data_IF_791297882080
#
_entry.id   IF_791297882080
#
_cell.length_a   1.000
_cell.length_b   1.000
_cell.length_c   1.000
_cell.angle_alpha   90.00
_cell.angle_beta   90.00
_cell.angle_gamma   90.00
#
_symmetry.space_group_name_H-M   'P 1'
#
loop_
_entity.id
_entity.type
_entity.pdbx_description
1 polymer ?
#
# COMPACT_ATOMS: atom_id res chain seq x y z
N UNK A 1 -18.29 13.42 17.12
CA UNK A 1 -17.95 12.85 18.98
C UNK A 1 -17.10 13.57 20.02
N UNK A 2 -15.87 13.83 19.66
CA UNK A 2 -15.03 13.89 21.01
C UNK A 2 -15.14 15.54 21.20
N UNK A 3 -15.11 16.15 19.69
CA UNK A 3 -15.47 17.71 20.32
C UNK A 3 -16.87 18.42 20.55
N UNK A 4 -17.89 17.60 20.83
CA UNK A 4 -19.12 17.65 21.74
C UNK A 4 -18.65 17.25 22.70
N UNK A 5 -18.06 16.41 23.50
CA UNK A 5 -17.65 16.19 24.97
C UNK A 5 -16.83 17.10 25.30
N UNK A 6 -16.35 17.71 24.79
CA UNK A 6 -15.53 18.50 25.45
C UNK A 6 -16.02 20.20 25.12
N UNK A 7 -17.01 20.56 24.83
CA UNK A 7 -17.82 21.47 24.59
C UNK A 7 -18.64 21.19 26.21
N UNK A 8 -19.05 19.97 26.44
CA UNK A 8 -19.55 20.18 27.85
C UNK A 8 -19.03 19.86 28.88
N UNK A 9 -17.57 19.55 28.43
CA UNK A 9 -16.78 19.88 30.08
C UNK A 9 -16.57 20.89 30.12
N UNK A 10 -16.76 22.36 29.07
CA UNK A 10 -16.42 23.63 29.38
C UNK A 10 -17.68 23.93 29.66
N UNK A 11 -18.89 23.82 29.52
CA UNK A 11 -20.40 24.38 30.06
C UNK A 11 -20.28 23.78 31.27
N UNK A 12 -19.63 22.30 31.88
CA UNK A 12 -20.10 22.06 32.80
C UNK A 12 -19.21 22.98 33.93
N UNK A 13 -17.76 23.20 33.67
CA UNK A 13 -16.56 23.92 34.18
C UNK A 13 -17.21 25.31 34.78
N UNK A 14 -17.98 25.83 33.79
CA UNK A 14 -18.25 27.03 33.75
C UNK A 14 -19.26 27.02 34.78
N UNK A 15 -20.22 26.35 34.92
CA UNK A 15 -21.83 25.74 36.36
C UNK A 15 -20.49 25.50 37.45
N UNK A 16 -19.34 24.99 37.72
CA UNK A 16 -19.02 24.92 39.05
C UNK A 16 -19.11 23.42 39.33
N UNK A 17 -19.78 22.48 38.38
CA UNK A 17 -19.81 21.31 38.46
C UNK A 17 -18.71 20.39 37.79
N UNK A 18 -17.90 20.40 39.11
CA UNK A 18 -16.40 19.37 38.51
C UNK A 18 -16.84 18.01 38.62
N UNK A 19 -17.99 17.28 39.14
CA UNK A 19 -18.00 15.76 39.14
C UNK A 19 -18.43 15.98 37.75
N UNK A 20 -19.41 16.28 36.99
CA UNK A 20 -19.74 16.07 35.96
C UNK A 20 -18.66 16.39 34.81
N UNK A 21 -18.08 17.44 35.14
CA UNK A 21 -17.40 17.82 33.86
C UNK A 21 -16.28 16.65 33.72
N UNK A 22 -16.02 16.00 34.93
CA UNK A 22 -15.12 14.70 35.20
C UNK A 22 -15.34 13.22 33.85
N UNK A 23 -16.88 13.35 34.51
CA UNK A 23 -17.40 12.20 33.73
C UNK A 23 -17.26 12.35 32.27
N UNK A 24 -17.55 13.92 31.71
CA UNK A 24 -17.60 14.26 30.40
C UNK A 24 -16.04 14.34 30.11
N UNK A 25 -15.00 14.34 30.06
CA UNK A 25 -13.54 13.99 30.25
C UNK A 25 -12.94 12.85 30.10
N UNK A 26 -13.50 12.46 30.69
CA UNK A 26 -13.38 10.68 30.57
C UNK A 26 -13.94 9.74 29.51
N UNK A 27 -15.52 10.40 29.12
CA UNK A 27 -15.93 9.78 28.12
C UNK A 27 -15.44 10.27 26.87
N UNK A 28 -14.60 11.74 26.70
CA UNK A 28 -14.34 11.98 25.66
C UNK A 28 -12.82 11.34 25.42
N UNK A 29 -11.97 10.78 26.70
CA UNK A 29 -10.93 9.96 26.43
C UNK A 29 -11.06 8.78 26.00
N UNK A 30 -12.36 8.16 26.44
CA UNK A 30 -12.71 7.04 25.54
C UNK A 30 -13.18 6.84 24.68
N UNK A 31 -13.76 7.83 24.21
CA UNK A 31 -14.54 7.81 22.49
C UNK A 31 -13.28 7.78 21.90
N UNK A 32 -12.16 8.37 21.99
CA UNK A 32 -10.50 9.17 21.40
C UNK A 32 -9.85 7.66 21.66
N UNK A 33 -9.82 6.97 22.04
CA UNK A 33 -9.11 5.47 21.95
C UNK A 33 -9.92 4.69 21.44
N UNK A 34 -11.35 5.06 21.52
CA UNK A 34 -11.89 3.61 20.37
C UNK A 34 -11.64 3.69 19.08
N UNK A 35 -11.98 5.77 18.43
CA UNK A 35 -11.55 6.13 17.83
C UNK A 35 -10.16 5.84 16.90
N UNK A 36 -9.34 5.98 17.85
CA UNK A 36 -7.82 5.31 17.30
C UNK A 36 -7.69 3.85 17.10
N UNK A 37 -8.77 3.01 17.87
CA UNK A 37 -8.67 1.04 17.92
C UNK A 37 -9.02 1.21 16.04
N UNK A 38 -10.17 1.82 16.07
CA UNK A 38 -11.37 1.79 15.02
C UNK A 38 -10.34 2.35 13.81
N UNK A 39 -9.45 3.74 13.40
CA UNK A 39 -9.01 4.05 12.66
C UNK A 39 -7.70 2.23 12.24
N UNK A 40 -7.18 2.17 13.19
CA UNK A 40 -5.94 1.40 13.10
C UNK A 40 -7.12 -0.04 12.19
N UNK A 41 -7.85 -0.26 13.14
CA UNK A 41 -8.76 -1.48 12.11
C UNK A 41 -9.13 -1.34 10.61
N UNK A 42 -9.25 -0.11 10.73
CA UNK A 42 -9.88 0.50 9.16
C UNK A 42 -8.78 0.00 8.23
N UNK A 43 -7.60 0.52 8.46
CA UNK A 43 -5.95 0.48 7.52
C UNK A 43 -6.19 -0.67 7.24
N UNK A 44 -6.15 -1.85 7.95
CA UNK A 44 -6.00 -3.27 8.22
C UNK A 44 -7.19 -3.65 7.10
N UNK A 45 -8.31 -3.02 7.54
CA UNK A 45 -8.98 -4.28 6.60
C UNK A 45 -9.36 -3.26 5.09
N UNK A 46 -8.10 -2.36 4.89
CA UNK A 46 -8.13 -1.22 3.40
C UNK A 46 -6.81 -2.38 2.85
N UNK A 47 -6.10 -2.87 3.74
CA UNK A 47 -5.02 -3.44 3.28
C UNK A 47 -5.43 -4.69 3.05
N UNK A 48 -6.33 -5.20 3.37
CA UNK A 48 -6.84 -6.59 3.14
C UNK A 48 -7.57 -6.73 2.02
N UNK A 49 -8.43 -5.68 1.69
CA UNK A 49 -9.18 -5.37 0.47
C UNK A 49 -8.38 -5.26 -0.70
N UNK A 50 -7.22 -4.05 -0.47
CA UNK A 50 -6.29 -4.18 -1.41
C UNK A 50 -5.89 -5.41 -2.35
N UNK A 51 -5.67 -6.31 -0.96
CA UNK A 51 -4.97 -7.53 -1.19
C UNK A 51 -5.98 -8.71 -1.75
N UNK A 52 -6.93 -8.91 -1.12
CA UNK A 52 -8.26 -9.52 -1.73
C UNK A 52 -8.43 -8.91 -2.91
N UNK A 53 -8.41 -8.02 -3.30
CA UNK A 53 -8.51 -7.02 -4.76
C UNK A 53 -7.57 -7.71 -5.87
N UNK A 54 -6.24 -7.43 -5.38
CA UNK A 54 -5.55 -8.40 -6.17
C UNK A 54 -5.77 -9.74 -6.46
N UNK A 55 -5.84 -10.50 -5.48
CA UNK A 55 -6.31 -12.25 -5.66
C UNK A 55 -7.21 -12.42 -6.11
N UNK A 56 -8.51 -11.95 -6.14
CA UNK A 56 -9.40 -11.66 -7.70
C UNK A 56 -8.89 -11.39 -9.08
N UNK A 57 -8.40 -10.28 -8.86
CA UNK A 57 -7.70 -9.99 -10.34
C UNK A 57 -7.05 -11.30 -10.95
N UNK A 58 -6.21 -11.43 -10.01
CA UNK A 58 -4.74 -12.57 -10.41
C UNK A 58 -5.65 -13.59 -10.89
N UNK A 59 -6.58 -14.52 -10.15
CA UNK A 59 -7.75 -15.48 -10.11
C UNK A 59 -8.18 -15.35 -11.57
N UNK A 60 -8.69 -14.37 -12.07
CA UNK A 60 -8.93 -14.04 -13.00
C UNK A 60 -8.22 -14.00 -14.70
N UNK A 61 -7.24 -13.85 -14.42
CA UNK A 61 -6.16 -13.44 -15.17
C UNK A 61 -5.49 -15.04 -15.10
N UNK A 62 -5.41 -16.17 -14.13
CA UNK A 62 -4.74 -17.29 -14.04
C UNK A 62 -6.07 -18.45 -15.22
N UNK A 63 -7.12 -17.94 -15.18
CA UNK A 63 -8.20 -18.55 -15.67
C UNK A 63 -8.40 -18.29 -17.10
N UNK A 64 -7.55 -17.24 -17.66
CA UNK A 64 -7.65 -16.82 -18.95
C UNK A 64 -6.79 -17.27 -19.38
N UNK A 65 -5.28 -17.36 -19.19
CA UNK A 65 -4.05 -18.02 -18.90
C UNK A 65 -4.44 -19.07 -19.08
N UNK A 66 -5.27 -20.08 -18.89
CA UNK A 66 -5.62 -21.74 -18.78
C UNK A 66 -6.49 -21.63 -19.95
N UNK A 67 -7.56 -20.53 -20.99
CA UNK A 67 -7.79 -20.72 -21.84
C UNK A 67 -7.13 -20.41 -23.33
N UNK A 68 -5.92 -19.59 -22.68
CA UNK A 68 -5.02 -19.17 -23.93
C UNK A 68 -3.98 -20.91 -23.86
N UNK A 69 -3.19 -21.22 -22.82
CA UNK A 69 -2.58 -22.21 -22.90
C UNK A 69 -3.64 -23.87 -23.63
N UNK A 70 -4.96 -23.53 -23.25
CA UNK A 70 -5.18 -25.04 -24.34
C UNK A 70 -5.74 -24.63 -25.44
N UNK A 71 -6.01 -23.29 -26.01
CA UNK A 71 -6.14 -22.91 -27.38
C UNK A 71 -4.93 -23.70 -27.89
N UNK A 72 -3.40 -23.18 -27.44
CA UNK A 72 -2.62 -23.59 -27.67
C UNK A 72 -2.38 -24.78 -27.87
N UNK A 73 -2.66 -25.38 -27.38
CA UNK A 73 -2.66 -27.08 -27.17
C UNK A 73 -3.21 -27.70 -28.32
N UNK A 74 -4.21 -27.12 -28.72
CA UNK A 74 -5.50 -28.00 -29.50
C UNK A 74 -4.94 -27.38 -31.20
N UNK A 75 -3.81 -25.61 -31.02
CA UNK A 75 -4.03 -25.52 -32.29
C UNK A 75 -2.75 -26.27 -32.92
N UNK A 76 -1.70 -26.47 -31.89
CA UNK A 76 -0.17 -27.20 -32.12
C UNK A 76 -0.61 -28.68 -32.55
N UNK A 77 -1.65 -29.24 -31.94
CA UNK A 77 -2.19 -30.55 -32.39
C UNK A 77 -2.65 -30.72 -34.08
N UNK A 78 -3.49 -29.21 -34.24
CA UNK A 78 -3.84 -29.23 -35.62
C UNK A 78 -2.70 -28.96 -36.67
N UNK A 79 -1.39 -28.49 -36.19
CA UNK A 79 -0.19 -28.24 -36.77
C UNK A 79 -0.67 -26.93 -37.76
N UNK A 80 -1.72 -26.13 -36.99
CA UNK A 80 -2.01 -24.65 -37.84
C UNK A 80 -1.97 -24.07 -37.78
N UNK A 81 -0.46 -23.33 -38.34
CA UNK A 81 0.43 -22.53 -38.13
C UNK A 81 0.06 -21.25 -37.82
N UNK A 82 -1.37 -20.50 -38.52
CA UNK A 82 -1.75 -19.09 -38.55
C UNK A 82 -2.52 -19.00 -37.46
N UNK A 83 -3.21 -20.13 -36.88
CA UNK A 83 -4.17 -20.39 -35.59
C UNK A 83 -3.07 -20.66 -33.95
N UNK A 84 -1.55 -21.03 -34.65
CA UNK A 84 -0.73 -21.02 -33.59
C UNK A 84 -0.32 -19.49 -33.05
N UNK A 85 0.29 -18.81 -34.55
CA UNK A 85 0.38 -17.00 -34.12
C UNK A 85 -0.35 -16.64 -33.34
N UNK A 86 -1.82 -16.79 -33.91
CA UNK A 86 -3.32 -15.75 -33.15
C UNK A 86 -3.34 -16.28 -32.05
N UNK A 87 -3.07 -17.37 -31.07
CA UNK A 87 -2.53 -18.18 -30.09
C UNK A 87 -1.44 -17.48 -29.23
N UNK A 88 -0.53 -17.50 -29.75
CA UNK A 88 0.43 -16.88 -29.22
C UNK A 88 1.07 -15.34 -28.85
N UNK A 89 0.11 -14.57 -29.92
CA UNK A 89 -0.17 -13.03 -29.94
C UNK A 89 -1.25 -13.12 -29.05
N UNK A 90 -2.08 -13.62 -28.46
CA UNK A 90 -3.35 -13.52 -27.51
C UNK A 90 -2.45 -14.02 -26.13
N UNK A 91 -1.15 -15.12 -25.70
CA UNK A 91 -0.34 -15.40 -24.76
C UNK A 91 0.45 -13.85 -25.04
N UNK A 92 0.89 -13.49 -25.46
CA UNK A 92 2.23 -12.42 -24.91
C UNK A 92 1.24 -10.75 -24.47
N UNK A 93 -0.18 -10.75 -25.36
CA UNK A 93 -0.81 -9.71 -24.24
C UNK A 93 -1.56 -10.04 -23.15
N UNK A 94 -1.53 -11.11 -22.88
CA UNK A 94 -2.35 -11.26 -21.45
C UNK A 94 -0.66 -11.24 -20.23
N UNK A 95 0.45 -12.27 -20.92
CA UNK A 95 1.21 -12.09 -19.97
C UNK A 95 2.05 -10.71 -19.64
N UNK A 96 1.91 -9.71 -20.48
CA UNK A 96 2.11 -8.01 -20.75
C UNK A 96 1.47 -7.73 -19.43
N UNK A 97 -0.34 -8.29 -19.49
CA UNK A 97 -0.97 -7.38 -18.48
C UNK A 97 -0.71 -8.13 -17.44
N UNK A 98 -0.22 -9.07 -16.87
CA UNK A 98 -0.21 -9.61 -15.79
C UNK A 98 1.59 -8.86 -15.23
N UNK A 99 2.16 -8.63 -15.97
CA UNK A 99 3.46 -8.03 -15.72
C UNK A 99 3.21 -6.21 -15.07
N UNK A 100 2.08 -5.78 -16.09
CA UNK A 100 1.92 -4.32 -15.50
C UNK A 100 1.02 -4.04 -14.22
N UNK A 101 0.38 -5.34 -14.49
CA UNK A 101 -0.70 -5.58 -13.11
C UNK A 101 0.56 -5.84 -11.62
N UNK A 102 1.43 -6.29 -11.94
CA UNK A 102 2.28 -6.76 -10.45
C UNK A 102 3.40 -5.86 -10.26
N UNK A 103 3.72 -4.93 -11.45
CA UNK A 103 4.97 -3.91 -11.56
C UNK A 103 4.30 -2.57 -11.35
N UNK A 104 3.33 -2.41 -11.54
CA UNK A 104 2.58 -1.02 -11.36
C UNK A 104 1.89 -0.95 -10.10
N UNK A 105 2.03 -1.65 -9.03
CA UNK A 105 1.54 -1.74 -8.25
C UNK A 105 2.73 -1.83 -7.05
N UNK A 106 3.92 -2.10 -7.54
CA UNK A 106 5.14 -2.26 -6.51
C UNK A 106 5.52 -0.56 -6.45
N UNK A 107 5.12 0.40 -7.27
CA UNK A 107 6.04 1.84 -6.82
C UNK A 107 4.64 3.10 -6.43
N UNK A 108 3.49 2.57 -6.33
CA UNK A 108 2.40 3.22 -6.05
C UNK A 108 2.09 3.63 -4.62
N UNK A 109 2.33 2.44 -4.25
CA UNK A 109 2.29 2.59 -2.21
C UNK A 109 3.08 3.03 -0.99
N UNK A 110 3.90 3.92 -2.12
CA UNK A 110 5.05 4.22 -1.18
C UNK A 110 4.89 5.88 -0.54
N UNK A 111 3.66 6.27 -0.24
CA UNK A 111 3.83 7.67 0.97
C UNK A 111 4.40 8.96 0.40
N UNK A 112 3.11 9.58 0.36
CA UNK A 112 3.04 11.11 0.23
C UNK A 112 3.66 11.91 1.65
N UNK A 113 5.23 12.02 1.58
CA UNK A 113 5.61 12.66 2.71
C UNK A 113 6.80 13.89 2.16
N UNK A 114 6.25 14.68 1.62
CA UNK A 114 7.12 15.77 0.82
C UNK A 114 8.19 16.01 2.66
N UNK A 115 9.28 16.01 2.47
CA UNK A 115 10.08 17.03 3.40
C UNK A 115 11.82 16.15 3.18
N UNK A 116 12.16 17.36 2.41
CA UNK A 116 13.59 17.88 2.53
C UNK A 116 14.78 17.00 2.44
N UNK A 117 15.45 16.64 2.14
CA UNK A 117 16.62 16.32 1.81
C UNK A 117 17.74 16.39 0.81
N UNK A 118 17.77 17.80 0.49
CA UNK A 118 19.27 18.17 -1.07
C UNK A 118 20.38 17.87 0.19
N UNK A 119 21.32 17.16 -0.84
CA UNK A 119 22.86 17.41 -0.76
C UNK A 119 23.32 16.62 0.67
N UNK A 120 24.07 15.27 0.41
CA UNK A 120 25.18 15.70 0.49
C UNK A 120 26.28 14.34 -0.28
N UNK A 121 27.07 14.76 -1.29
CA UNK A 121 28.19 14.35 -1.84
C UNK A 121 28.97 13.78 -0.95
N UNK A 122 29.64 13.11 -0.59
CA UNK A 122 30.97 12.56 0.17
C UNK A 122 31.87 13.17 -0.84
N UNK A 123 32.90 14.29 -0.03
CA UNK A 123 33.76 14.53 -1.25
C UNK A 123 35.06 14.21 -1.27
N UNK A 124 35.40 13.96 -3.08
CA UNK A 124 36.58 13.51 -3.01
C UNK A 124 37.46 14.60 -3.16
N UNK A 125 38.75 14.78 -2.04
CA UNK A 125 39.30 16.20 -2.28
C UNK A 125 40.43 15.98 -1.19
N UNK A 126 42.03 15.74 -1.58
CA UNK A 126 42.67 15.61 -0.64
C UNK A 126 43.98 14.41 -0.69
N UNK A 127 44.82 15.08 -1.86
CA UNK A 127 46.21 14.77 -1.79
C UNK A 127 46.96 14.42 -0.42
N UNK A 128 47.57 13.84 0.33
CA UNK A 128 48.50 14.52 0.72
C UNK A 128 48.97 12.60 1.04
N UNK A 129 50.46 12.21 0.37
CA UNK A 129 51.50 11.69 0.71
C UNK A 129 51.84 12.42 1.66
N UNK A 130 52.26 11.43 2.95
CA UNK A 130 53.54 11.55 3.57
C UNK A 130 53.68 9.86 4.58
N UNK A 131 55.36 9.53 4.39
CA UNK A 131 54.67 7.97 4.74
C UNK A 131 55.32 8.24 6.45
N UNK A 132 55.64 6.73 6.73
CA UNK A 132 56.96 6.83 8.04
C UNK A 132 56.05 6.36 9.49
N UNK A 133 56.74 5.24 9.83
CA UNK A 133 56.87 4.89 11.32
C UNK A 133 55.46 4.46 11.86
N UNK A 134 54.75 2.95 12.79
CA UNK A 134 56.10 2.46 13.34
C UNK A 134 54.95 1.21 13.60
N UNK A 135 55.68 -0.31 13.61
CA UNK A 135 55.78 -1.35 14.44
C UNK A 135 54.21 -2.56 13.47
#
# INVERSE_FOLDING_TARGET
>A
DSKAEQAKVKKALQQKNVECARVYAENAIRKKNEGLNWLRMASRVDAVASKVQTAVTMKGVTKNMAQVTKALDKALSSMDLQKVSAVMDKFEQQVQNLDVHTVGRGWDDGGSGQGDRAVSVPGHGGLHELGHHAE
#
